data_IF_514134233785
#
_entry.id   IF_514134233785
#
_cell.length_a   1.000
_cell.length_b   1.000
_cell.length_c   1.000
_cell.angle_alpha   90.00
_cell.angle_beta   90.00
_cell.angle_gamma   90.00
#
_symmetry.space_group_name_H-M   'P 1'
#
loop_
_entity.id
_entity.type
_entity.pdbx_description
1 polymer ?
#
# COMPACT_ATOMS: atom_id res chain seq x y z
N UNK A 1 -27.91 7.89 20.56
CA UNK A 1 -26.49 8.97 20.45
C UNK A 1 -25.94 7.44 19.52
N UNK A 2 -26.01 8.04 18.47
CA UNK A 2 -25.20 7.23 17.38
C UNK A 2 -23.39 6.99 17.63
N UNK A 3 -23.01 5.72 18.05
CA UNK A 3 -22.01 5.47 18.13
C UNK A 3 -21.12 5.82 17.12
N UNK A 4 -19.73 6.68 17.31
CA UNK A 4 -19.30 7.02 16.29
C UNK A 4 -18.09 6.53 15.61
N UNK A 5 -17.79 5.23 15.91
CA UNK A 5 -17.06 4.15 15.63
C UNK A 5 -17.06 2.86 16.44
N UNK A 6 -16.73 1.88 15.21
CA UNK A 6 -16.44 0.39 16.14
C UNK A 6 -15.20 0.35 16.69
N UNK A 7 -15.11 -0.10 17.87
CA UNK A 7 -13.68 -0.55 18.46
C UNK A 7 -13.70 -1.71 18.08
N UNK A 8 -12.48 -1.77 17.70
CA UNK A 8 -11.54 -3.25 17.44
C UNK A 8 -10.20 -3.49 18.39
N UNK A 9 -9.81 -4.33 18.84
CA UNK A 9 -8.42 -4.65 19.47
C UNK A 9 -7.91 -5.63 19.40
N UNK A 10 -6.71 -5.79 18.45
CA UNK A 10 -6.04 -7.22 18.18
C UNK A 10 -4.67 -6.70 19.01
N UNK A 11 -4.22 -8.15 19.33
CA UNK A 11 -2.94 -9.10 20.02
C UNK A 11 -2.47 -9.16 18.94
N UNK A 12 -0.97 -8.81 18.97
CA UNK A 12 0.17 -9.11 18.08
C UNK A 12 1.30 -9.51 18.58
N UNK A 13 1.92 -10.93 18.20
CA UNK A 13 3.15 -11.36 18.98
C UNK A 13 4.19 -11.47 17.90
N UNK A 14 5.52 -11.19 17.75
CA UNK A 14 6.59 -10.79 16.86
C UNK A 14 6.78 -12.66 17.14
N UNK A 15 7.31 -12.76 15.42
CA UNK A 15 7.79 -14.00 15.33
C UNK A 15 9.16 -14.02 15.65
N UNK A 16 9.77 -12.84 14.60
CA UNK A 16 11.29 -12.44 14.74
C UNK A 16 11.36 -11.16 15.23
N UNK A 17 12.44 -10.50 15.82
CA UNK A 17 12.99 -9.27 15.86
C UNK A 17 12.63 -8.00 15.28
N UNK A 18 11.59 -7.38 15.69
CA UNK A 18 10.75 -5.89 15.37
C UNK A 18 11.95 -4.95 15.66
N UNK A 19 11.86 -4.08 14.17
CA UNK A 19 12.96 -2.58 14.62
C UNK A 19 11.93 -1.88 13.77
N UNK A 20 11.74 -0.82 15.14
CA UNK A 20 10.22 0.11 14.41
C UNK A 20 11.55 1.49 14.54
N UNK A 21 12.00 2.55 13.57
CA UNK A 21 12.98 3.46 13.70
C UNK A 21 12.42 4.48 13.93
N UNK A 22 12.74 5.33 14.74
CA UNK A 22 12.58 6.65 14.75
C UNK A 22 12.82 7.85 13.94
N UNK A 23 13.26 7.71 12.84
CA UNK A 23 13.02 8.16 11.82
C UNK A 23 14.30 9.23 11.67
N UNK A 24 15.30 9.84 12.55
CA UNK A 24 16.87 10.11 12.88
C UNK A 24 17.56 9.58 14.01
N UNK A 25 18.63 10.15 13.34
CA UNK A 25 20.01 9.60 14.42
C UNK A 25 19.66 10.51 15.36
N UNK A 26 19.42 9.42 16.62
CA UNK A 26 20.00 10.37 17.66
C UNK A 26 21.46 10.25 18.07
N UNK A 27 21.91 11.15 18.74
CA UNK A 27 23.57 10.83 18.83
C UNK A 27 23.64 10.81 20.39
N UNK A 28 23.92 9.10 21.11
CA UNK A 28 23.56 8.61 21.30
C UNK A 28 24.24 7.47 21.20
N UNK A 29 24.32 6.07 22.17
CA UNK A 29 24.77 4.67 22.39
C UNK A 29 24.55 4.16 21.11
N UNK A 30 23.43 3.92 20.90
CA UNK A 30 22.86 3.44 19.73
C UNK A 30 22.71 4.08 18.51
N UNK A 31 23.04 4.22 17.21
CA UNK A 31 23.00 4.72 16.65
C UNK A 31 21.41 4.74 15.64
N UNK A 32 20.67 3.28 15.64
CA UNK A 32 19.05 3.42 15.07
C UNK A 32 18.42 2.82 16.30
N UNK A 33 17.89 3.69 16.99
CA UNK A 33 17.05 3.21 18.30
C UNK A 33 15.75 2.69 17.81
N UNK A 34 14.86 2.38 18.65
CA UNK A 34 13.43 1.97 18.07
C UNK A 34 12.79 3.15 19.07
N UNK A 35 11.28 3.23 18.26
CA UNK A 35 10.29 3.96 18.87
C UNK A 35 9.77 3.88 19.93
N UNK A 36 9.57 4.49 20.83
CA UNK A 36 9.02 4.76 22.12
C UNK A 36 8.15 5.75 22.77
N UNK A 37 7.38 5.67 23.75
CA UNK A 37 6.84 7.01 24.73
C UNK A 37 7.24 7.49 25.10
N UNK A 38 6.88 8.69 24.68
CA UNK A 38 7.81 9.87 25.57
C UNK A 38 7.74 10.28 26.67
N UNK A 39 6.69 9.97 27.55
CA UNK A 39 6.57 9.57 28.83
C UNK A 39 7.20 9.05 29.69
N UNK A 40 6.69 7.35 29.17
CA UNK A 40 7.14 6.01 29.99
C UNK A 40 8.87 5.52 29.34
N UNK A 41 8.93 5.90 28.43
CA UNK A 41 10.17 5.64 27.38
C UNK A 41 9.98 4.18 27.50
N UNK A 42 8.91 3.15 27.20
CA UNK A 42 8.60 1.72 26.69
C UNK A 42 8.76 2.04 25.20
N UNK A 43 8.56 0.83 24.42
CA UNK A 43 8.70 0.84 22.98
C UNK A 43 7.38 0.73 22.78
N UNK A 44 7.26 0.93 21.73
CA UNK A 44 5.58 0.91 21.24
C UNK A 44 5.73 1.18 19.15
N UNK A 45 4.58 0.80 18.87
CA UNK A 45 4.88 0.40 17.37
C UNK A 45 3.60 1.68 17.18
N UNK A 46 4.12 2.95 16.32
CA UNK A 46 3.28 3.94 15.85
C UNK A 46 1.85 3.47 15.26
N UNK A 47 0.64 3.88 14.97
CA UNK A 47 -0.72 3.39 14.85
C UNK A 47 -0.57 3.68 12.77
N UNK A 48 0.60 5.07 12.70
CA UNK A 48 0.93 5.39 11.33
C UNK A 48 1.69 4.16 10.80
N UNK A 49 2.55 3.65 11.59
CA UNK A 49 3.27 2.60 11.01
C UNK A 49 2.98 1.29 10.90
N UNK A 50 1.85 0.99 11.90
CA UNK A 50 0.82 0.04 11.57
C UNK A 50 -0.02 0.02 10.28
N UNK A 51 -0.58 1.32 10.28
CA UNK A 51 -1.29 1.35 8.88
C UNK A 51 -0.88 1.55 7.90
N UNK A 52 0.39 2.06 7.63
CA UNK A 52 1.65 2.10 6.41
C UNK A 52 1.63 0.39 6.31
N UNK A 53 2.22 -0.26 7.00
CA UNK A 53 2.24 -2.32 6.84
C UNK A 53 0.75 -2.76 5.80
N UNK A 54 -0.01 -2.52 7.00
CA UNK A 54 -0.88 -3.34 6.80
C UNK A 54 -1.78 -2.70 5.28
N UNK A 55 -1.58 -1.56 5.08
CA UNK A 55 -2.13 -1.05 3.76
C UNK A 55 -1.67 -1.87 2.52
N UNK A 56 -0.42 -1.92 2.88
CA UNK A 56 0.56 -2.58 1.75
C UNK A 56 0.06 -3.86 1.78
N UNK A 57 0.39 -4.38 2.80
CA UNK A 57 0.05 -6.02 2.30
C UNK A 57 -1.60 -6.31 2.36
N UNK A 58 -2.61 -5.54 2.68
CA UNK A 58 -4.06 -5.23 2.10
C UNK A 58 -4.17 -5.34 0.28
N UNK A 59 -3.03 -4.19 -0.09
CA UNK A 59 -3.60 -4.19 -1.34
C UNK A 59 -2.29 -5.66 -2.41
N UNK A 60 -1.32 -6.11 -1.71
CA UNK A 60 -0.80 -7.27 -1.91
C UNK A 60 -1.79 -8.66 -2.06
N UNK A 61 -2.44 -8.70 -1.00
CA UNK A 61 -3.56 -10.08 -0.45
C UNK A 61 -4.56 -9.49 -1.70
N UNK A 62 -4.71 -8.44 -2.05
CA UNK A 62 -6.32 -8.15 -3.25
C UNK A 62 -5.38 -8.64 -4.24
N UNK A 63 -4.68 -8.13 -4.74
CA UNK A 63 -3.89 -8.06 -6.02
C UNK A 63 -3.00 -10.01 -6.02
N UNK A 64 -2.86 -10.28 -5.23
CA UNK A 64 -2.65 -11.88 -5.09
C UNK A 64 -4.00 -12.58 -5.54
N UNK A 65 -5.35 -12.42 -4.90
CA UNK A 65 -6.40 -12.45 -5.35
C UNK A 65 -6.84 -13.04 -7.00
N UNK A 66 -6.49 -11.83 -7.32
CA UNK A 66 -6.97 -10.97 -8.66
C UNK A 66 -5.71 -11.14 -9.92
N UNK A 67 -4.71 -11.79 -9.88
CA UNK A 67 -3.61 -12.05 -10.92
C UNK A 67 -4.20 -12.35 -12.00
N UNK A 68 -4.06 -11.53 -13.43
CA UNK A 68 -4.00 -11.57 -14.52
C UNK A 68 -3.09 -12.43 -15.21
N UNK A 69 -3.30 -13.19 -16.41
CA UNK A 69 -2.20 -13.81 -16.73
C UNK A 69 -2.26 -12.87 -18.57
N UNK A 70 -0.81 -12.61 -18.84
CA UNK A 70 -0.63 -12.19 -19.91
C UNK A 70 -0.74 -13.44 -20.99
N UNK A 71 -1.58 -13.25 -21.83
CA UNK A 71 -1.82 -14.89 -23.03
C UNK A 71 -0.73 -14.18 -23.94
N UNK A 72 -0.19 -15.28 -24.95
CA UNK A 72 0.62 -15.24 -25.94
C UNK A 72 0.35 -13.91 -27.01
N UNK A 73 -0.57 -13.82 -27.41
CA UNK A 73 -1.59 -12.71 -27.87
C UNK A 73 -1.21 -10.94 -27.13
N UNK A 74 -0.40 -10.93 -26.33
CA UNK A 74 -0.64 -9.75 -25.26
C UNK A 74 -2.32 -9.17 -24.51
N UNK A 75 -3.47 -10.12 -24.76
CA UNK A 75 -4.59 -10.32 -24.09
C UNK A 75 -4.35 -10.15 -22.40
N UNK A 76 -5.00 -9.25 -22.32
CA UNK A 76 -5.21 -9.28 -20.59
C UNK A 76 -7.06 -9.32 -20.52
N UNK A 77 -7.73 -9.78 -19.34
CA UNK A 77 -8.45 -9.64 -18.77
C UNK A 77 -8.62 -7.95 -18.07
N UNK A 78 -9.05 -7.45 -18.86
CA UNK A 78 -9.21 -5.58 -18.48
C UNK A 78 -9.51 -5.44 -17.11
N UNK A 79 -11.09 -6.51 -16.55
CA UNK A 79 -11.44 -6.35 -15.07
C UNK A 79 -10.33 -6.90 -14.39
N UNK A 80 -9.77 -7.83 -14.48
CA UNK A 80 -8.79 -8.23 -13.35
C UNK A 80 -7.61 -7.79 -13.19
N UNK A 81 -7.47 -6.81 -14.23
CA UNK A 81 -6.02 -6.07 -14.56
C UNK A 81 -6.66 -4.48 -13.69
N UNK A 82 -7.63 -4.45 -13.72
CA UNK A 82 -8.33 -3.02 -12.86
C UNK A 82 -8.02 -3.37 -11.62
N UNK A 83 -8.10 -4.38 -11.03
CA UNK A 83 -8.54 -4.91 -9.45
C UNK A 83 -6.83 -4.93 -8.76
N UNK A 84 -5.75 -5.41 -9.71
CA UNK A 84 -4.46 -4.97 -9.04
C UNK A 84 -4.00 -3.57 -8.54
N UNK A 85 -4.21 -3.92 -7.05
CA UNK A 85 -3.85 -2.13 -6.16
C UNK A 85 -2.63 -2.05 -5.83
N UNK A 86 -2.03 -2.88 -5.80
CA UNK A 86 0.18 -2.73 -5.34
C UNK A 86 0.61 -2.94 -6.57
N UNK A 87 1.33 -1.47 -6.93
CA UNK A 87 2.32 -1.46 -8.13
C UNK A 87 2.14 -2.38 -9.54
N UNK A 88 1.05 -1.75 -9.71
CA UNK A 88 0.23 -2.24 -11.39
C UNK A 88 0.99 -1.24 -11.95
N UNK A 89 1.78 -2.22 -13.03
CA UNK A 89 1.42 -1.17 -14.44
C UNK A 89 0.75 -0.69 -15.44
N UNK A 90 1.25 0.29 -16.10
CA UNK A 90 0.47 0.79 -16.62
C UNK A 90 0.14 0.85 -18.29
N UNK A 91 0.14 -0.32 -18.81
CA UNK A 91 0.42 -0.48 -20.14
C UNK A 91 -0.50 0.64 -20.87
N UNK A 92 0.45 0.82 -22.31
CA UNK A 92 -0.65 0.88 -23.06
C UNK A 92 -1.41 0.01 -23.80
N UNK A 93 -2.73 -0.19 -23.97
CA UNK A 93 -3.98 -0.80 -24.52
C UNK A 93 -4.72 -0.47 -25.12
N UNK A 94 -5.57 -1.51 -25.78
CA UNK A 94 -6.47 -0.78 -26.72
C UNK A 94 -7.17 -2.04 -26.22
N UNK A 95 -8.71 -1.47 -25.76
CA UNK A 95 -9.77 -1.92 -25.25
C UNK A 95 -10.69 -3.13 -26.41
N UNK A 96 -10.78 -4.05 -26.22
CA UNK A 96 -11.35 -4.84 -26.97
C UNK A 96 -13.12 -5.09 -26.72
N UNK A 97 -14.14 -4.63 -27.51
CA UNK A 97 -16.01 -4.69 -27.65
C UNK A 97 -16.07 -6.13 -26.24
N UNK A 98 -15.35 -7.17 -26.21
CA UNK A 98 -15.69 -8.25 -25.15
C UNK A 98 -15.40 -8.04 -23.93
N UNK A 99 -14.65 -7.27 -24.00
CA UNK A 99 -14.28 -6.92 -22.00
C UNK A 99 -12.64 -7.59 -21.72
N UNK A 100 -12.01 -7.66 -22.99
CA UNK A 100 -10.16 -7.85 -22.58
C UNK A 100 -10.05 -7.14 -23.63
N UNK A 101 -8.38 -6.38 -22.75
CA UNK A 101 -7.43 -5.36 -23.74
C UNK A 101 -6.23 -6.18 -24.32
N UNK A 102 -5.83 -5.73 -25.27
CA UNK A 102 -4.32 -6.13 -25.74
C UNK A 102 -3.74 -5.24 -25.30
N UNK A 103 -2.50 -5.32 -25.00
CA UNK A 103 -1.04 -4.72 -24.76
C UNK A 103 -0.63 -4.36 -25.71
N UNK A 104 0.00 -2.94 -25.88
CA UNK A 104 0.70 -2.80 -27.45
C UNK A 104 2.05 -3.49 -27.08
N UNK A 105 2.71 -3.60 -28.06
CA UNK A 105 4.00 -3.84 -27.93
C UNK A 105 5.25 -2.94 -28.94
N UNK A 106 6.41 -3.07 -28.82
CA UNK A 106 7.75 -2.64 -29.32
C UNK A 106 7.56 -3.56 -30.25
N UNK A 107 9.00 -3.30 -31.52
CA UNK A 107 9.35 -3.68 -32.21
C UNK A 107 9.78 -4.99 -31.53
N UNK A 108 10.80 -4.83 -30.82
CA UNK A 108 11.45 -6.42 -29.97
C UNK A 108 10.47 -7.11 -29.13
N UNK A 109 8.80 -6.86 -29.18
CA UNK A 109 8.00 -7.63 -28.65
C UNK A 109 7.94 -7.19 -27.29
N UNK A 110 8.51 -5.77 -26.87
CA UNK A 110 8.11 -5.60 -24.91
C UNK A 110 6.61 -4.63 -24.80
N UNK A 111 6.61 -4.90 -23.68
CA UNK A 111 5.00 -4.37 -23.47
C UNK A 111 5.35 -2.40 -23.61
N UNK A 112 4.53 -1.71 -23.80
CA UNK A 112 4.45 0.06 -23.90
C UNK A 112 3.85 -0.13 -22.89
N UNK A 113 4.15 1.43 -22.17
CA UNK A 113 3.66 2.03 -21.04
C UNK A 113 2.89 3.05 -21.45
N UNK A 114 1.95 3.75 -20.39
CA UNK A 114 1.76 5.12 -20.70
C UNK A 114 2.28 5.92 -20.30
N UNK A 115 2.97 7.42 -20.40
CA UNK A 115 3.56 8.28 -19.98
C UNK A 115 4.41 8.48 -21.08
N UNK A 116 5.23 9.79 -20.28
CA UNK A 116 6.06 10.52 -21.69
C UNK A 116 7.32 9.66 -22.17
N UNK A 117 7.53 8.76 -21.52
CA UNK A 117 8.51 7.51 -22.31
C UNK A 117 7.39 5.81 -22.11
N UNK A 118 7.54 5.74 -23.31
CA UNK A 118 6.58 4.56 -23.47
C UNK A 118 7.42 2.70 -23.54
N UNK A 119 8.59 3.09 -22.90
CA UNK A 119 9.78 2.02 -22.95
C UNK A 119 9.82 2.07 -21.13
N UNK A 120 9.79 3.08 -20.36
CA UNK A 120 9.50 2.86 -18.97
C UNK A 120 8.66 2.71 -18.25
N UNK A 121 8.37 1.45 -17.94
CA UNK A 121 7.17 1.42 -16.07
C UNK A 121 7.19 2.16 -15.54
N UNK A 122 5.64 2.72 -15.35
CA UNK A 122 5.24 3.72 -15.06
C UNK A 122 4.02 2.57 -13.90
N UNK A 123 4.04 2.78 -12.76
CA UNK A 123 2.96 1.85 -11.74
C UNK A 123 1.84 2.90 -11.10
N UNK A 124 1.03 2.26 -11.13
CA UNK A 124 0.25 2.55 -9.99
C UNK A 124 0.10 1.97 -8.84
N UNK A 125 -0.54 3.01 -7.77
CA UNK A 125 -0.45 2.17 -6.27
C UNK A 125 -1.20 2.60 -5.57
N UNK A 126 -2.27 1.82 -5.34
CA UNK A 126 -3.54 2.57 -3.77
C UNK A 126 -2.55 2.37 -2.74
N UNK A 127 -1.50 1.07 -2.18
CA UNK A 127 -0.79 0.88 -0.99
C UNK A 127 0.26 2.05 -1.16
N UNK A 128 0.96 3.01 -1.75
CA UNK A 128 2.06 3.62 -1.71
C UNK A 128 1.80 5.15 -0.99
N UNK A 129 2.05 5.90 -1.26
CA UNK A 129 2.34 7.47 -0.44
C UNK A 129 1.72 8.58 -1.31
N UNK A 130 1.08 7.84 -3.18
CA UNK A 130 1.18 8.64 -4.33
C UNK A 130 2.84 8.06 -4.93
N UNK A 131 2.87 7.70 -6.33
CA UNK A 131 4.41 8.28 -6.84
C UNK A 131 4.32 9.76 -7.13
N UNK A 132 5.55 9.92 -7.29
CA UNK A 132 6.13 11.29 -7.67
C UNK A 132 5.42 12.49 -8.07
N UNK A 133 4.36 12.48 -8.77
CA UNK A 133 2.87 12.97 -9.24
C UNK A 133 2.04 13.25 -8.50
N UNK A 134 2.27 12.37 -7.33
CA UNK A 134 0.57 12.53 -6.02
C UNK A 134 -0.29 11.63 -6.82
N UNK A 135 -0.41 11.32 -7.91
CA UNK A 135 -1.69 10.20 -8.66
C UNK A 135 -1.08 8.81 -8.63
N UNK A 136 -0.94 8.05 -7.65
CA UNK A 136 -0.85 6.89 -7.38
C UNK A 136 -1.95 6.06 -7.31
N UNK A 137 -3.08 6.72 -6.86
CA UNK A 137 -4.27 6.25 -6.12
C UNK A 137 -5.45 6.46 -6.96
N UNK A 138 -6.36 5.21 -6.89
CA UNK A 138 -7.26 5.11 -8.36
C UNK A 138 -8.48 6.22 -7.71
N UNK A 139 -9.00 6.63 -7.01
CA UNK A 139 -9.70 7.55 -6.47
C UNK A 139 -11.35 7.01 -6.12
N UNK A 140 -11.60 5.54 -6.35
CA UNK A 140 -12.69 5.13 -6.43
C UNK A 140 -13.36 4.91 -5.17
N UNK A 141 -14.80 5.36 -4.86
CA UNK A 141 -14.82 5.29 -4.07
C UNK A 141 -15.28 3.58 -3.39
N UNK A 142 -15.26 2.56 -4.21
CA UNK A 142 -15.09 1.41 -3.66
C UNK A 142 -13.85 0.68 -3.43
N UNK A 143 -13.03 1.18 -3.80
CA UNK A 143 -11.90 0.85 -3.34
C UNK A 143 -11.46 0.29 -1.94
N UNK A 144 -10.88 -1.31 -1.96
CA UNK A 144 -10.53 -1.53 -0.63
C UNK A 144 -9.17 -1.45 0.14
N UNK A 145 -8.71 -0.50 -1.09
CA UNK A 145 -7.36 -0.22 0.13
C UNK A 145 -7.90 1.30 0.10
N UNK A 146 -8.11 2.29 -0.19
CA UNK A 146 -8.68 3.88 -0.52
C UNK A 146 -9.23 4.21 0.37
N UNK A 147 -10.64 3.40 0.47
CA UNK A 147 -11.56 3.68 1.86
C UNK A 147 -11.04 3.32 2.94
N UNK A 148 -10.35 2.38 3.37
CA UNK A 148 -10.23 2.45 4.85
C UNK A 148 -8.65 3.17 5.15
N UNK A 149 -7.89 3.30 4.20
CA UNK A 149 -6.68 3.58 4.75
C UNK A 149 -6.64 5.27 4.41
N UNK A 150 -7.59 5.56 3.39
CA UNK A 150 -7.54 7.71 2.68
C UNK A 150 -6.66 7.79 1.67
N UNK A 151 -6.79 8.42 1.02
CA UNK A 151 -5.50 8.91 -0.18
C UNK A 151 -5.77 10.28 -0.57
N UNK A 152 -5.00 10.79 -1.47
CA UNK A 152 -4.57 12.22 -1.54
C UNK A 152 -4.06 12.01 -3.15
N UNK A 153 -4.90 13.04 -3.77
CA UNK A 153 -4.23 12.72 -5.55
C UNK A 153 -4.44 14.27 -5.71
N UNK A 154 -2.90 14.97 -6.04
CA UNK A 154 -2.61 16.23 -6.26
C UNK A 154 -3.02 17.01 -7.41
N UNK A 155 -2.91 16.64 -8.35
CA UNK A 155 -3.55 17.22 -9.82
C UNK A 155 -5.35 17.28 -9.96
N UNK A 156 -5.94 16.43 -9.35
CA UNK A 156 -7.24 15.69 -9.30
C UNK A 156 -7.87 16.72 -8.17
N UNK A 157 -7.09 17.29 -7.29
CA UNK A 157 -7.89 17.81 -6.36
C UNK A 157 -8.45 17.15 -5.22
N UNK A 158 -8.68 16.05 -5.16
CA UNK A 158 -9.59 14.49 -4.66
C UNK A 158 -8.95 14.43 -4.10
N UNK A 159 -9.16 14.01 -2.39
CA UNK A 159 -8.96 13.46 -1.11
C UNK A 159 -10.05 12.81 -0.18
N UNK A 160 -9.89 11.76 0.64
CA UNK A 160 -10.64 11.10 0.93
C UNK A 160 -9.89 10.74 1.96
N UNK A 161 -10.67 11.32 3.58
CA UNK A 161 -10.11 10.44 4.56
C UNK A 161 -9.95 9.13 4.83
N UNK A 162 -9.35 8.16 5.65
CA UNK A 162 -9.13 7.16 5.63
C UNK A 162 -10.38 7.01 7.00
N UNK A 163 -11.28 5.70 6.64
CA UNK A 163 -12.36 5.37 7.56
C UNK A 163 -11.83 4.76 9.04
N UNK A 164 -10.51 3.60 8.14
CA UNK A 164 -9.90 3.15 9.78
C UNK A 164 -9.02 4.01 10.18
N UNK A 165 -9.42 4.24 11.21
CA UNK A 165 -8.34 4.99 12.33
C UNK A 165 -6.92 3.74 13.29
N UNK A 166 -6.32 3.97 13.53
CA UNK A 166 -4.91 3.13 13.98
C UNK A 166 -4.50 3.90 15.28
N UNK A 167 -4.30 3.34 16.23
CA UNK A 167 -3.95 3.74 17.54
C UNK A 167 -2.63 2.85 17.62
N UNK A 168 -1.47 3.53 18.54
CA UNK A 168 -0.71 3.11 18.73
C UNK A 168 -0.59 1.54 19.67
N UNK A 169 0.39 0.57 19.00
CA UNK A 169 0.39 -0.64 19.64
C UNK A 169 1.61 -0.18 21.15
N UNK A 170 1.17 -0.83 21.96
CA UNK A 170 1.68 -0.78 23.33
C UNK A 170 2.29 -2.28 23.73
N UNK A 171 2.97 -2.44 24.50
CA UNK A 171 3.50 -3.77 25.06
C UNK A 171 2.74 -3.63 25.66
N UNK A 172 2.27 -5.40 25.92
CA UNK A 172 1.63 -6.15 26.87
C UNK A 172 3.03 -7.31 27.49
N UNK A 173 3.17 -8.01 26.76
CA UNK A 173 4.21 -9.10 27.62
C UNK A 173 6.01 -8.65 26.72
N UNK A 174 6.74 -8.71 27.56
CA UNK A 174 8.08 -8.70 27.14
C UNK A 174 8.85 -9.63 27.13
N UNK A 175 9.71 -10.83 26.62
CA UNK A 175 10.85 -11.90 27.04
C UNK A 175 11.78 -11.29 27.53
N UNK A 176 12.00 -11.90 28.52
CA UNK A 176 13.32 -11.67 29.36
C UNK A 176 13.62 -13.31 29.85
N UNK A 177 14.72 -13.33 29.48
CA UNK A 177 15.70 -14.45 30.00
C UNK A 177 15.82 -15.08 31.59
N UNK A 178 15.37 -16.11 31.95
CA UNK A 178 15.29 -16.93 33.15
C UNK A 178 16.67 -17.46 33.12
N UNK A 179 17.47 -16.96 34.19
CA UNK A 179 18.42 -18.22 34.35
C UNK A 179 18.24 -19.60 34.86
#
# INVERSE_FOLDING_TARGET
MADPFVKKTYYAITLDPVHIGTGGYRLGRVDNTITREPGTNIPKIPGSSISGATRAYTAMAIQSANQTEINKDYEIDYKKYLKWKYQRLRYKMSIKGNGNAIIEVDADKKPLYEGDNPNEPKYYSCAGKGADDGEGHCGAPDCEVCVPFGFSKGKSGSSFQGLAQFYDARILFFPVHTP
#
